data_IF_839771266780
#
_entry.id   IF_839771266780
#
_cell.length_a   1.000
_cell.length_b   1.000
_cell.length_c   1.000
_cell.angle_alpha   90.00
_cell.angle_beta   90.00
_cell.angle_gamma   90.00
#
_symmetry.space_group_name_H-M   'P 1'
#
loop_
_entity.id
_entity.type
_entity.pdbx_description
1 polymer ?
#
# COMPACT_ATOMS: atom_id res chain seq x y z
N UNK A 1 -27.80 -23.14 -2.36
CA UNK A 1 -27.15 -23.18 -3.83
C UNK A 1 -27.53 -22.25 -4.31
N UNK A 2 -27.13 -20.84 -4.48
CA UNK A 2 -27.11 -19.80 -4.98
C UNK A 2 -26.18 -19.40 -5.94
N UNK A 3 -26.23 -20.49 -7.47
CA UNK A 3 -25.13 -19.93 -8.52
C UNK A 3 -25.91 -18.26 -8.87
N UNK A 4 -24.73 -17.42 -8.61
CA UNK A 4 -24.67 -15.90 -9.52
C UNK A 4 -23.76 -15.75 -9.89
N UNK A 5 -23.31 -15.62 -11.25
CA UNK A 5 -22.28 -15.10 -11.52
C UNK A 5 -22.44 -13.71 -11.75
N UNK A 6 -21.33 -12.82 -10.52
CA UNK A 6 -21.15 -11.46 -10.65
C UNK A 6 -20.03 -11.30 -11.82
N UNK A 7 -20.62 -11.51 -12.83
CA UNK A 7 -19.97 -10.40 -13.95
C UNK A 7 -19.49 -9.02 -13.64
N UNK A 8 -18.02 -8.85 -12.63
CA UNK A 8 -17.37 -7.43 -12.76
C UNK A 8 -17.15 -6.91 -14.00
N UNK A 9 -17.27 -6.68 -14.70
CA UNK A 9 -16.96 -5.53 -15.61
C UNK A 9 -15.98 -4.73 -15.70
N UNK A 10 -14.64 -5.00 -15.21
CA UNK A 10 -13.62 -3.69 -15.00
C UNK A 10 -13.41 -3.33 -16.40
N UNK A 11 -13.80 -1.75 -16.70
CA UNK A 11 -13.11 -1.47 -17.44
C UNK A 11 -11.87 -1.15 -17.51
N UNK A 12 -11.45 -1.66 -17.75
CA UNK A 12 -9.88 -1.33 -18.21
C UNK A 12 -9.76 -0.74 -19.39
N UNK A 13 -9.82 0.90 -19.78
CA UNK A 13 -9.72 1.76 -20.63
C UNK A 13 -8.28 1.77 -21.21
N UNK A 14 -7.72 0.91 -21.50
CA UNK A 14 -6.25 0.89 -22.43
C UNK A 14 -6.42 2.68 -23.28
N UNK A 15 -6.58 3.68 -22.60
CA UNK A 15 -6.81 4.98 -23.30
C UNK A 15 -4.84 4.77 -23.36
N UNK A 16 -4.43 4.35 -24.95
CA UNK A 16 -3.62 4.52 -25.49
C UNK A 16 -3.30 5.68 -25.89
N UNK A 17 -2.47 6.45 -25.17
CA UNK A 17 -2.06 8.32 -25.21
C UNK A 17 -0.66 8.63 -24.74
N UNK A 18 -0.19 8.69 -25.49
CA UNK A 18 1.74 9.24 -25.51
C UNK A 18 2.00 10.47 -24.61
N UNK A 19 3.29 9.77 -24.28
CA UNK A 19 4.23 11.08 -23.58
C UNK A 19 3.99 11.95 -22.02
N UNK A 20 4.45 11.65 -21.15
CA UNK A 20 4.76 12.89 -20.11
C UNK A 20 5.07 12.01 -18.82
N UNK A 21 6.14 12.28 -18.94
CA UNK A 21 7.06 12.55 -17.17
C UNK A 21 6.04 12.79 -16.35
N UNK A 22 5.46 11.78 -15.00
CA UNK A 22 4.76 12.46 -14.10
C UNK A 22 4.55 11.40 -13.14
N UNK A 23 4.65 11.34 -12.31
CA UNK A 23 4.09 10.44 -10.97
C UNK A 23 3.39 8.84 -11.00
N UNK A 24 4.35 8.47 -9.91
CA UNK A 24 4.63 7.12 -9.21
C UNK A 24 3.24 7.01 -8.24
N UNK A 25 1.97 7.62 -9.03
CA UNK A 25 0.73 8.01 -7.96
C UNK A 25 -0.41 8.04 -8.97
N UNK A 26 -0.71 7.12 -10.46
CA UNK A 26 -1.64 7.53 -11.21
C UNK A 26 -2.84 6.44 -11.19
N UNK A 27 -2.39 5.14 -10.74
CA UNK A 27 -3.63 3.79 -10.60
C UNK A 27 -4.11 3.11 -9.73
N UNK A 28 -3.55 4.03 -8.64
CA UNK A 28 -4.58 3.18 -7.26
C UNK A 28 -5.81 4.32 -7.03
N UNK A 29 -6.85 4.85 -8.03
CA UNK A 29 -7.55 5.77 -7.01
C UNK A 29 -9.24 5.04 -7.03
N UNK A 30 -9.25 3.63 -7.08
CA UNK A 30 -10.74 3.55 -7.06
C UNK A 30 -10.43 1.96 -5.81
N UNK A 31 -9.33 1.49 -5.44
CA UNK A 31 -9.88 0.75 -4.55
C UNK A 31 -10.23 0.80 -2.84
N UNK A 32 -11.30 0.56 -2.92
CA UNK A 32 -11.75 0.73 -1.35
C UNK A 32 -11.73 -0.33 -0.22
N UNK A 33 -10.29 0.05 0.77
CA UNK A 33 -10.05 -1.31 1.67
C UNK A 33 -11.31 -1.28 2.64
N UNK A 34 -11.56 -2.34 2.84
CA UNK A 34 -12.20 -2.63 4.01
C UNK A 34 -12.02 -2.58 5.48
N UNK A 35 -13.09 -2.41 6.63
CA UNK A 35 -12.21 -2.13 7.87
C UNK A 35 -11.16 -3.53 8.53
N UNK A 36 -11.85 -4.99 7.75
CA UNK A 36 -11.64 -6.14 8.46
C UNK A 36 -10.25 -6.84 7.67
N UNK A 37 -10.41 -6.35 6.00
CA UNK A 37 -8.66 -6.17 5.53
C UNK A 37 -7.60 -5.15 6.22
N UNK A 38 -8.06 -3.96 6.87
CA UNK A 38 -6.94 -3.09 7.11
C UNK A 38 -6.61 -3.60 9.30
N UNK A 39 -7.70 -4.27 9.45
CA UNK A 39 -7.58 -4.43 10.92
C UNK A 39 -6.53 -6.25 10.39
N UNK A 40 -6.61 -6.90 9.62
CA UNK A 40 -5.94 -8.34 9.56
C UNK A 40 -4.23 -7.64 9.06
N UNK A 41 -4.29 -6.30 8.15
CA UNK A 41 -2.72 -5.89 7.94
C UNK A 41 -2.29 -5.13 9.33
N UNK A 42 -3.08 -4.81 9.94
CA UNK A 42 -2.79 -4.16 10.90
C UNK A 42 -2.03 -5.04 12.21
N UNK A 43 -2.62 -6.46 12.60
CA UNK A 43 -2.31 -6.91 13.37
C UNK A 43 -1.08 -7.77 12.41
N UNK A 44 -0.90 -8.12 11.65
CA UNK A 44 0.69 -8.52 10.77
C UNK A 44 1.63 -7.51 11.73
N UNK A 45 1.28 -5.75 11.30
CA UNK A 45 2.42 -4.94 11.96
C UNK A 45 2.71 -5.06 13.01
N UNK A 46 1.43 -5.77 14.20
CA UNK A 46 1.56 -5.60 15.51
C UNK A 46 2.36 -6.89 16.02
N UNK A 47 2.44 -7.77 14.87
CA UNK A 47 3.38 -9.15 15.45
C UNK A 47 4.77 -8.89 15.11
N UNK A 48 5.12 -7.87 14.12
CA UNK A 48 6.37 -7.71 13.79
C UNK A 48 7.15 -6.62 14.62
N UNK A 49 8.53 -7.46 15.03
CA UNK A 49 9.14 -6.16 16.16
C UNK A 49 10.02 -5.06 15.54
N UNK A 50 10.24 -5.01 14.00
CA UNK A 50 10.94 -4.08 13.51
C UNK A 50 9.94 -2.82 13.31
N UNK A 51 8.61 -3.41 12.90
CA UNK A 51 7.61 -2.33 12.64
C UNK A 51 7.29 -1.97 13.85
N UNK A 52 6.86 -2.37 15.20
CA UNK A 52 6.92 -1.98 16.83
C UNK A 52 8.02 -0.83 16.93
N UNK A 53 9.19 -0.94 16.87
CA UNK A 53 10.43 -0.38 17.00
C UNK A 53 9.83 1.15 16.54
N UNK A 54 9.63 1.02 15.13
CA UNK A 54 9.04 2.34 14.27
C UNK A 54 7.82 3.25 15.17
N UNK A 55 7.29 2.23 15.20
CA UNK A 55 5.81 3.18 16.04
C UNK A 55 6.48 3.52 17.23
N UNK A 56 7.47 3.42 17.96
CA UNK A 56 7.78 3.47 19.38
C UNK A 56 8.31 4.92 19.04
N UNK A 57 9.03 4.87 17.82
CA UNK A 57 10.26 5.68 17.27
C UNK A 57 9.06 7.11 16.82
N UNK A 58 7.92 7.06 16.93
CA UNK A 58 6.60 7.82 16.43
C UNK A 58 6.49 8.20 14.80
N UNK A 59 7.10 7.07 14.17
CA UNK A 59 5.99 6.91 12.96
C UNK A 59 4.37 6.15 13.35
N UNK A 60 3.41 7.03 12.34
CA UNK A 60 1.99 6.78 12.30
C UNK A 60 2.01 5.77 10.79
N UNK A 61 1.16 4.54 11.10
CA UNK A 61 0.48 4.09 9.66
C UNK A 61 -0.44 5.32 9.19
N UNK A 62 -0.19 5.62 7.86
CA UNK A 62 -0.84 6.78 7.08
C UNK A 62 -1.77 6.39 6.13
N UNK A 63 -1.32 5.38 5.35
CA UNK A 63 -1.97 4.36 4.45
C UNK A 63 -1.81 2.96 4.43
N UNK A 64 -2.81 1.99 3.90
CA UNK A 64 -2.58 0.97 3.61
C UNK A 64 -2.93 0.89 1.90
N UNK A 65 -2.08 0.15 1.18
CA UNK A 65 -2.50 0.03 0.12
C UNK A 65 -2.09 -1.48 -0.55
N UNK A 66 -3.30 -2.18 -0.79
CA UNK A 66 -3.12 -3.51 -1.12
C UNK A 66 -3.04 -3.09 -2.46
N UNK A 67 -2.21 -4.28 -3.00
CA UNK A 67 -1.31 -4.64 -4.62
C UNK A 67 -2.07 -5.86 -4.93
N UNK A 68 -3.00 -5.12 -5.93
CA UNK A 68 -3.76 -6.17 -6.66
C UNK A 68 -3.42 -6.59 -7.57
N UNK A 69 -3.41 -8.43 -8.03
CA UNK A 69 -2.80 -8.52 -9.35
C UNK A 69 -4.10 -9.58 -10.00
N UNK A 70 -3.88 -9.79 -11.16
CA UNK A 70 -5.30 -10.30 -11.91
C UNK A 70 -4.44 -11.80 -12.29
N UNK A 71 -4.84 -12.83 -12.16
CA UNK A 71 -4.20 -14.21 -12.68
C UNK A 71 -4.56 -15.02 -13.31
N UNK A 72 -4.15 -15.46 -14.65
CA UNK A 72 -5.32 -16.34 -15.72
C UNK A 72 -5.00 -17.63 -15.27
N UNK A 73 -5.66 -18.65 -14.73
CA UNK A 73 -5.34 -19.86 -14.04
C UNK A 73 -5.33 -20.74 -15.17
N UNK A 74 -4.77 -22.15 -14.79
CA UNK A 74 -4.48 -23.25 -15.72
C UNK A 74 -5.80 -23.65 -16.94
N UNK A 75 -6.86 -23.39 -16.11
CA UNK A 75 -8.18 -23.43 -16.76
C UNK A 75 -9.31 -22.19 -17.54
N UNK A 76 -8.01 -20.96 -17.02
CA UNK A 76 -8.75 -19.84 -18.15
C UNK A 76 -9.22 -18.85 -17.39
N UNK A 77 -9.33 -19.19 -16.35
CA UNK A 77 -10.20 -18.61 -15.11
C UNK A 77 -9.59 -17.01 -14.81
N UNK A 78 -10.19 -16.36 -14.79
CA UNK A 78 -9.91 -14.77 -13.92
C UNK A 78 -9.69 -14.63 -12.69
N UNK A 79 -8.77 -14.69 -11.92
CA UNK A 79 -8.66 -14.19 -9.96
C UNK A 79 -8.04 -13.45 -10.44
N UNK A 80 -8.60 -12.31 -8.90
CA UNK A 80 -8.18 -10.89 -8.79
C UNK A 80 -7.92 -11.53 -6.74
N UNK A 81 -6.64 -11.06 -6.77
CA UNK A 81 -6.67 -11.52 -5.59
C UNK A 81 -5.67 -10.16 -4.88
N UNK A 82 -5.08 -9.78 -3.95
CA UNK A 82 -4.67 -9.04 -2.80
C UNK A 82 -3.91 -9.63 -1.68
N UNK A 83 -2.75 -10.37 -2.43
CA UNK A 83 -2.47 -11.09 -1.31
C UNK A 83 -0.79 -9.97 -0.91
N UNK A 84 -0.39 -8.96 -0.97
CA UNK A 84 0.31 -8.01 -0.94
C UNK A 84 -0.13 -6.70 -0.62
N UNK A 85 0.46 -6.09 0.75
CA UNK A 85 -0.25 -4.71 0.80
C UNK A 85 1.40 -3.32 0.90
N UNK A 86 1.14 -2.56 1.09
CA UNK A 86 2.21 -1.54 1.13
C UNK A 86 1.38 -1.03 1.91
N UNK A 87 2.31 -0.82 3.26
CA UNK A 87 1.93 -0.05 4.37
C UNK A 87 2.52 1.39 4.10
N UNK A 88 2.28 2.75 4.59
CA UNK A 88 3.25 3.40 4.86
C UNK A 88 2.98 4.35 5.80
N UNK A 89 4.26 4.53 6.38
CA UNK A 89 4.41 4.78 8.21
C UNK A 89 4.65 6.37 7.94
N UNK A 90 4.77 7.74 8.50
CA UNK A 90 5.27 8.77 8.66
C UNK A 90 5.06 8.99 9.88
N UNK A 91 6.49 10.08 10.06
CA UNK A 91 7.23 10.85 11.93
C UNK A 91 7.19 11.90 11.42
N UNK A 92 5.87 13.16 11.38
CA UNK A 92 5.85 14.08 10.94
C UNK A 92 6.47 14.33 9.03
N UNK A 93 7.18 15.40 9.15
CA UNK A 93 7.92 15.86 7.83
C UNK A 93 8.70 15.19 7.23
N UNK A 94 9.18 14.05 7.93
CA UNK A 94 10.71 14.13 7.67
C UNK A 94 10.77 12.81 7.79
N UNK A 95 10.30 12.01 8.59
CA UNK A 95 10.51 10.51 8.29
C UNK A 95 9.34 9.54 7.55
N UNK A 96 9.68 8.89 6.43
CA UNK A 96 8.91 8.14 5.74
C UNK A 96 9.24 6.44 5.37
N UNK A 97 8.52 5.70 6.10
CA UNK A 97 8.75 3.95 6.07
C UNK A 97 7.76 3.70 5.18
N UNK A 98 7.91 2.68 4.48
CA UNK A 98 7.40 2.09 3.51
C UNK A 98 7.69 0.43 3.93
N UNK A 99 6.40 -0.17 4.70
CA UNK A 99 6.33 -1.51 4.97
C UNK A 99 5.78 -2.48 3.80
N UNK A 100 6.84 -3.50 3.06
CA UNK A 100 5.83 -4.48 2.51
C UNK A 100 5.15 -5.72 3.26
N UNK A 101 3.78 -6.33 3.13
CA UNK A 101 3.10 -6.91 3.45
C UNK A 101 2.91 -8.09 2.96
N UNK A 102 2.90 -9.09 3.28
CA UNK A 102 2.66 -10.46 2.68
C UNK A 102 1.11 -11.00 2.87
N UNK A 103 -0.01 -10.84 3.06
CA UNK A 103 -0.98 -10.95 3.91
C UNK A 103 -1.53 -12.59 3.94
N UNK A 104 -0.93 -13.35 2.40
CA UNK A 104 -1.14 -14.58 3.20
C UNK A 104 -0.28 -15.44 3.92
N UNK A 105 0.51 -14.84 3.62
CA UNK A 105 1.84 -15.37 4.46
C UNK A 105 2.16 -14.97 6.33
N UNK A 106 0.90 -13.33 6.87
CA UNK A 106 1.11 -13.16 8.03
C UNK A 106 2.20 -12.36 8.00
N UNK A 107 2.97 -11.83 7.17
CA UNK A 107 4.42 -11.81 7.55
C UNK A 107 4.78 -10.36 6.86
N UNK A 108 5.84 -9.29 7.30
CA UNK A 108 6.42 -8.18 6.86
C UNK A 108 7.27 -9.18 6.28
N UNK A 109 7.72 -8.47 4.77
CA UNK A 109 8.89 -8.85 3.67
C UNK A 109 9.93 -7.55 3.36
N UNK A 110 9.46 -6.51 3.76
CA UNK A 110 10.63 -5.55 3.63
C UNK A 110 10.12 -4.49 4.51
N UNK A 111 11.20 -3.72 4.70
CA UNK A 111 10.96 -2.08 5.36
C UNK A 111 11.63 -1.50 4.75
N UNK A 112 11.36 -0.45 4.35
CA UNK A 112 12.36 0.64 3.47
C UNK A 112 12.10 2.21 4.45
N UNK A 113 12.99 2.85 4.56
CA UNK A 113 12.73 3.92 5.39
C UNK A 113 13.70 5.43 4.86
N UNK A 114 13.47 6.35 4.94
CA UNK A 114 13.64 7.16 3.75
C UNK A 114 13.68 8.55 4.89
N UNK A 115 14.75 8.77 5.84
CA UNK A 115 15.16 9.34 6.38
C UNK A 115 15.67 11.09 5.83
N UNK A 116 15.16 12.07 6.02
CA UNK A 116 15.02 13.68 5.16
C UNK A 116 15.45 14.38 6.36
N UNK A 117 16.89 14.86 6.13
CA UNK A 117 16.75 15.90 6.63
C UNK A 117 17.20 17.50 6.26
N UNK A 118 16.30 18.52 7.27
CA UNK A 118 15.89 19.42 6.20
C UNK A 118 16.88 20.65 7.22
N UNK A 119 17.52 21.39 7.00
CA UNK A 119 18.03 22.61 7.38
C UNK A 119 17.85 24.03 6.54
N UNK A 120 16.38 24.59 7.19
CA UNK A 120 16.41 25.80 7.20
C UNK A 120 17.49 26.71 7.12
N UNK A 121 17.14 27.58 6.18
CA UNK A 121 18.11 28.96 5.99
C UNK A 121 17.18 30.17 6.13
N UNK A 122 15.78 30.51 6.30
CA UNK A 122 14.79 31.18 6.93
C UNK A 122 15.27 32.02 7.98
N UNK A 123 16.41 32.08 7.88
CA UNK A 123 16.51 33.60 9.56
C UNK A 123 15.47 34.52 9.06
N UNK A 124 14.17 34.78 9.78
CA UNK A 124 14.00 35.93 9.42
C UNK A 124 14.60 36.99 10.70
N UNK A 125 15.02 37.93 10.52
CA UNK A 125 16.17 38.76 11.71
C UNK A 125 14.99 39.76 11.56
N UNK A 126 14.63 39.97 13.15
CA UNK A 126 13.67 41.44 13.57
C UNK A 126 14.56 41.86 14.64
#
# INVERSE_FOLDING_TARGET
>A
MITGDQEFSIEMGFRRGHRGHGGFMGGMANIEVSSEYTENVNAILDSDSDVQDLISEGYEVTAIKPIVKNIIEADGTLATKATTAVVVLQNGTSGYATVNVEVEQAKVTQIVIITRTVIDKTTVET
#
